data_IF_300436048778
#
_entry.id   IF_300436048778
#
_cell.length_a   1.000
_cell.length_b   1.000
_cell.length_c   1.000
_cell.angle_alpha   90.00
_cell.angle_beta   90.00
_cell.angle_gamma   90.00
#
_symmetry.space_group_name_H-M   'P 1'
#
loop_
_entity.id
_entity.type
_entity.pdbx_description
1 polymer ?
#
# COMPACT_ATOMS: atom_id res chain seq x y z
N UNK A 1 -20.93 19.30 -8.26
CA UNK A 1 -19.56 17.64 -8.91
C UNK A 1 -18.75 18.71 -8.86
N UNK A 2 -18.54 19.47 -9.49
CA UNK A 2 -17.32 20.16 -9.86
C UNK A 2 -16.92 20.82 -8.44
N UNK A 3 -17.18 21.29 -7.65
CA UNK A 3 -16.58 21.54 -6.33
C UNK A 3 -15.94 20.51 -5.50
N UNK A 4 -16.37 19.63 -5.17
CA UNK A 4 -16.00 18.26 -4.74
C UNK A 4 -14.58 17.47 -5.66
N UNK A 5 -14.87 17.99 -6.72
CA UNK A 5 -13.65 17.46 -7.45
C UNK A 5 -12.65 18.04 -7.41
N UNK A 6 -12.62 19.68 -7.25
CA UNK A 6 -11.48 20.28 -6.63
C UNK A 6 -11.05 20.58 -5.54
N UNK A 7 -12.05 20.43 -4.48
CA UNK A 7 -11.66 20.07 -2.89
C UNK A 7 -11.05 18.26 -2.73
N UNK A 8 -10.94 17.27 -3.78
CA UNK A 8 -10.82 16.30 -4.39
C UNK A 8 -9.37 15.82 -4.74
N UNK A 9 -9.38 17.44 -5.34
CA UNK A 9 -7.81 17.53 -5.86
C UNK A 9 -6.58 18.49 -5.22
N UNK A 10 -7.68 18.95 -4.52
CA UNK A 10 -6.66 19.56 -3.12
C UNK A 10 -6.02 18.93 -2.37
N UNK A 11 -7.00 17.89 -1.79
CA UNK A 11 -6.78 16.98 -0.86
C UNK A 11 -5.81 15.72 -1.76
N UNK A 12 -5.61 15.58 -2.93
CA UNK A 12 -4.54 14.63 -3.47
C UNK A 12 -3.25 15.36 -3.49
N UNK A 13 -3.37 16.73 -3.30
CA UNK A 13 -2.14 17.74 -3.51
C UNK A 13 -1.70 17.59 -2.24
N UNK A 14 -2.33 17.80 -1.24
CA UNK A 14 -2.33 18.01 0.36
C UNK A 14 -1.30 16.27 0.62
N UNK A 15 -2.25 15.18 0.20
CA UNK A 15 -1.60 13.69 0.36
C UNK A 15 -0.05 13.84 -0.33
N UNK A 16 0.36 14.04 -1.14
CA UNK A 16 1.42 14.03 -2.23
C UNK A 16 2.38 15.14 -1.71
N UNK A 17 2.33 16.27 -0.53
CA UNK A 17 3.01 16.85 0.00
C UNK A 17 2.93 16.13 1.43
N UNK A 18 2.61 15.44 1.68
CA UNK A 18 3.42 14.52 3.02
C UNK A 18 4.48 13.87 3.02
N UNK A 19 5.22 14.27 4.30
CA UNK A 19 6.23 13.35 4.45
C UNK A 19 6.08 11.91 3.84
N UNK A 20 5.21 11.05 4.11
CA UNK A 20 4.41 9.82 3.56
C UNK A 20 4.76 9.26 2.31
N UNK A 21 3.93 10.02 1.34
CA UNK A 21 4.04 9.86 -0.32
C UNK A 21 5.50 10.27 -0.29
N UNK A 22 6.36 11.24 -0.02
CA UNK A 22 7.04 11.41 -0.52
C UNK A 22 8.42 10.86 -0.60
N UNK A 23 8.44 10.21 0.60
CA UNK A 23 9.40 8.79 1.11
C UNK A 23 9.04 7.39 0.60
N UNK A 24 7.28 7.16 0.27
CA UNK A 24 7.49 6.29 -0.84
C UNK A 24 7.73 6.38 -2.12
N UNK A 25 7.43 8.02 -2.79
CA UNK A 25 8.66 8.00 -3.96
C UNK A 25 9.68 8.00 -4.16
N UNK A 26 10.83 8.45 -2.86
CA UNK A 26 11.68 8.36 -2.81
C UNK A 26 12.36 6.73 -2.64
N UNK A 27 11.66 5.75 -1.82
CA UNK A 27 12.28 4.67 -1.89
C UNK A 27 11.86 3.65 -3.75
N UNK A 28 10.80 4.28 -4.15
CA UNK A 28 10.25 3.62 -5.45
C UNK A 28 11.24 4.29 -6.66
N UNK A 29 12.03 5.05 -6.48
CA UNK A 29 13.39 5.78 -7.39
C UNK A 29 14.68 4.54 -6.64
N UNK A 30 14.41 4.52 -5.41
CA UNK A 30 15.79 3.59 -5.55
C UNK A 30 15.56 2.04 -5.83
N UNK A 31 14.57 1.40 -5.44
CA UNK A 31 14.09 0.50 -6.11
C UNK A 31 14.32 0.09 -8.04
N UNK A 32 13.72 1.43 -8.52
CA UNK A 32 13.49 1.45 -10.16
C UNK A 32 15.04 1.44 -10.46
N UNK A 33 16.26 1.93 -9.77
CA UNK A 33 17.60 1.77 -10.76
C UNK A 33 17.72 0.53 -10.13
N UNK A 34 17.34 -0.40 -9.56
CA UNK A 34 17.72 -2.57 -9.54
C UNK A 34 16.89 -3.01 -10.37
N UNK A 35 16.53 -3.01 -11.55
CA UNK A 35 15.69 -4.11 -12.32
C UNK A 35 15.21 -5.52 -11.71
N UNK A 36 15.85 -6.14 -11.28
CA UNK A 36 16.00 -7.39 -10.74
C UNK A 36 15.04 -7.36 -9.55
N UNK A 37 15.31 -6.23 -8.46
CA UNK A 37 14.86 -6.20 -7.39
C UNK A 37 13.46 -5.81 -7.54
N UNK A 38 13.04 -4.97 -8.45
CA UNK A 38 11.61 -4.32 -8.46
C UNK A 38 11.08 -5.26 -9.67
N UNK A 39 11.87 -6.26 -10.05
CA UNK A 39 10.64 -7.62 -10.81
C UNK A 39 10.19 -8.66 -9.58
N UNK A 40 11.44 -8.54 -8.70
CA UNK A 40 11.06 -9.55 -7.43
C UNK A 40 9.93 -9.01 -6.97
N UNK A 41 9.91 -7.52 -6.39
CA UNK A 41 8.82 -6.74 -5.88
C UNK A 41 7.59 -6.38 -5.88
N UNK A 42 7.41 -6.59 -7.96
CA UNK A 42 6.47 -6.33 -8.49
C UNK A 42 5.76 -8.42 -8.32
N UNK A 43 6.71 -9.24 -8.25
CA UNK A 43 5.78 -10.68 -8.55
C UNK A 43 5.43 -10.56 -6.61
N UNK A 44 5.77 -10.52 -5.55
CA UNK A 44 5.54 -10.05 -4.20
C UNK A 44 4.52 -9.27 -4.01
N UNK A 45 4.17 -8.33 -4.94
CA UNK A 45 2.98 -7.29 -4.81
C UNK A 45 1.98 -8.06 -5.37
N UNK A 46 1.94 -8.93 -6.67
CA UNK A 46 1.12 -9.68 -7.46
C UNK A 46 0.52 -10.96 -6.49
N UNK A 47 1.54 -11.45 -5.84
CA UNK A 47 1.16 -13.02 -4.95
C UNK A 47 0.41 -12.58 -3.35
N UNK A 48 0.75 -11.17 -3.10
CA UNK A 48 -0.01 -10.30 -1.66
C UNK A 48 -1.03 -10.07 -2.53
N UNK A 49 -1.46 -9.34 -3.20
CA UNK A 49 -3.07 -9.19 -3.67
C UNK A 49 -3.65 -10.30 -4.23
N UNK A 50 -3.15 -10.93 -4.81
CA UNK A 50 -4.09 -12.61 -5.20
C UNK A 50 -4.33 -13.31 -3.58
N UNK A 51 -3.57 -13.35 -2.74
CA UNK A 51 -3.63 -13.55 -1.35
C UNK A 51 -5.20 -13.15 -0.73
N UNK A 52 -4.51 -11.73 -0.54
CA UNK A 52 -5.66 -11.07 -0.18
C UNK A 52 -6.94 -11.01 -0.77
N UNK A 53 -7.35 -10.99 -1.83
CA UNK A 53 -8.20 -10.69 -2.72
C UNK A 53 -8.73 -12.31 -3.05
N UNK A 54 -8.24 -13.48 -2.70
CA UNK A 54 -8.93 -15.16 -2.39
C UNK A 54 -9.75 -14.97 -1.32
N UNK A 55 -11.12 -15.34 -1.82
CA UNK A 55 -11.71 -15.74 -1.01
C UNK A 55 -12.43 -17.25 -0.95
N UNK A 56 -10.92 -17.74 -0.34
CA UNK A 56 -10.84 -19.06 -0.02
C UNK A 56 -10.51 -19.33 1.52
N UNK A 57 -11.10 -19.57 2.58
CA UNK A 57 -11.14 -20.03 4.19
C UNK A 57 -9.82 -21.04 4.32
N UNK A 58 -10.34 -21.81 4.23
CA UNK A 58 -9.80 -23.18 4.54
C UNK A 58 -8.14 -23.42 4.10
N UNK A 59 -7.53 -22.79 2.99
CA UNK A 59 -5.83 -22.47 2.98
C UNK A 59 -5.14 -21.46 3.05
N UNK A 60 -6.36 -20.30 3.36
CA UNK A 60 -5.58 -19.11 3.26
C UNK A 60 -4.20 -18.63 4.30
N UNK A 61 -4.58 -19.11 5.75
CA UNK A 61 -3.50 -18.61 6.56
C UNK A 61 -2.30 -19.95 6.68
N UNK A 62 -2.53 -20.97 5.84
CA UNK A 62 -1.46 -21.82 5.49
C UNK A 62 -0.13 -21.20 4.32
N UNK A 63 -0.98 -20.38 2.87
CA UNK A 63 -0.78 -20.16 1.93
C UNK A 63 0.06 -18.77 2.53
N UNK A 64 0.09 -17.81 3.75
CA UNK A 64 -0.06 -16.67 3.66
C UNK A 64 1.15 -16.96 4.74
N UNK A 65 1.53 -18.12 5.95
CA UNK A 65 2.23 -18.26 6.59
C UNK A 65 3.62 -18.82 5.29
N UNK A 66 2.92 -19.90 4.62
CA UNK A 66 4.39 -20.10 2.88
C UNK A 66 4.71 -19.13 2.72
N UNK A 67 4.18 -18.03 2.37
CA UNK A 67 4.43 -16.53 1.81
C UNK A 67 5.23 -15.87 2.29
N UNK A 68 4.96 -15.61 3.73
CA UNK A 68 5.40 -14.93 4.60
C UNK A 68 7.04 -15.39 4.92
N UNK A 69 7.25 -17.10 5.02
CA UNK A 69 8.79 -17.47 5.15
C UNK A 69 9.26 -17.42 4.02
N UNK A 70 8.85 -17.52 2.79
CA UNK A 70 9.60 -17.56 1.45
C UNK A 70 10.31 -15.90 1.35
N UNK A 71 9.75 -15.17 1.56
CA UNK A 71 9.59 -13.40 1.64
C UNK A 71 10.45 -12.95 2.43
N UNK A 72 10.62 -14.00 3.94
CA UNK A 72 11.68 -13.39 4.54
C UNK A 72 12.71 -12.61 4.27
N UNK A 73 13.62 -13.46 3.73
CA UNK A 73 14.81 -12.86 3.13
C UNK A 73 14.63 -11.46 2.25
N UNK A 74 13.96 -11.84 1.21
CA UNK A 74 13.51 -10.28 0.19
C UNK A 74 13.58 -9.48 1.19
N UNK A 75 12.46 -9.63 2.33
CA UNK A 75 12.14 -8.42 3.22
C UNK A 75 12.93 -7.78 4.05
N UNK A 76 14.61 -8.50 4.11
CA UNK A 76 15.37 -8.38 5.21
C UNK A 76 16.39 -7.36 4.36
N UNK A 77 16.09 -7.52 2.79
CA UNK A 77 17.15 -6.46 2.20
C UNK A 77 16.74 -5.19 2.69
N UNK A 78 17.53 -3.91 3.13
CA UNK A 78 17.10 -2.84 3.56
C UNK A 78 16.29 -2.38 2.50
N UNK A 79 16.48 -2.42 1.44
CA UNK A 79 16.07 -1.56 0.56
C UNK A 79 14.26 -1.97 0.07
N UNK A 80 14.23 -3.19 -0.39
CA UNK A 80 12.60 -3.94 0.28
C UNK A 80 12.26 -3.52 1.25
N UNK A 81 12.51 -3.32 2.49
CA UNK A 81 12.19 -3.40 3.63
C UNK A 81 11.47 -1.73 3.86
N UNK A 82 12.75 -0.87 3.05
CA UNK A 82 12.62 0.60 3.34
C UNK A 82 10.86 1.03 2.45
N UNK A 83 11.09 0.21 1.18
CA UNK A 83 10.04 0.63 0.53
C UNK A 83 8.65 -0.09 0.87
N UNK A 84 8.30 -1.24 1.53
CA UNK A 84 7.62 -1.83 1.83
C UNK A 84 7.00 -1.02 3.03
N UNK A 85 7.98 -0.74 3.69
CA UNK A 85 7.36 0.11 5.31
C UNK A 85 6.81 1.18 4.64
N UNK A 86 7.61 2.13 3.56
CA UNK A 86 6.63 3.23 3.09
C UNK A 86 5.24 3.14 2.67
N UNK A 87 5.55 2.34 1.77
CA UNK A 87 4.19 1.82 0.84
C UNK A 87 3.40 1.47 2.09
N UNK A 88 3.42 0.81 3.09
CA UNK A 88 2.38 0.32 4.33
C UNK A 88 1.77 1.60 4.41
N UNK A 89 2.93 2.64 5.17
CA UNK A 89 2.30 4.01 5.62
C UNK A 89 1.54 4.28 4.75
N UNK A 90 1.91 4.73 3.42
CA UNK A 90 0.59 5.48 2.56
C UNK A 90 -0.57 4.41 2.47
N UNK A 91 -0.37 3.25 2.21
CA UNK A 91 -2.00 2.31 2.19
C UNK A 91 -2.59 3.04 3.84
N UNK A 92 -1.97 2.95 4.83
CA UNK A 92 -2.52 2.82 6.41
C UNK A 92 -3.30 4.73 6.12
N UNK A 93 -2.11 5.70 5.24
CA UNK A 93 -3.10 6.92 5.78
C UNK A 93 -3.86 7.20 4.80
N UNK A 94 -4.25 6.37 3.23
CA UNK A 94 -5.17 6.64 2.36
C UNK A 94 -6.33 5.75 3.22
N UNK A 95 -6.07 4.67 3.64
CA UNK A 95 -7.21 3.97 4.21
C UNK A 95 -8.00 4.73 5.58
N UNK A 96 -7.29 5.35 6.41
CA UNK A 96 -7.31 6.29 7.56
C UNK A 96 -8.84 7.15 6.57
N UNK A 97 -7.41 8.27 6.00
CA UNK A 97 -8.88 9.01 5.25
C UNK A 97 -10.14 8.55 4.57
N UNK A 98 -9.86 7.21 3.71
CA UNK A 98 -11.58 6.66 2.93
C UNK A 98 -12.06 6.33 4.61
N UNK A 99 -12.09 6.07 5.21
CA UNK A 99 -12.71 5.47 6.17
C UNK A 99 -13.33 6.28 7.19
N UNK A 100 -12.61 7.50 7.33
CA UNK A 100 -12.69 8.77 7.99
C UNK A 100 -13.95 9.56 7.16
N UNK A 101 -14.27 9.80 5.52
CA UNK A 101 -15.26 10.08 4.90
C UNK A 101 -16.07 9.28 4.90
N UNK A 102 -16.16 8.04 4.83
CA UNK A 102 -17.07 6.86 5.02
C UNK A 102 -17.99 6.74 6.20
N UNK A 103 -17.41 6.97 7.51
CA UNK A 103 -17.95 7.29 8.31
C UNK A 103 -18.44 8.70 8.86
N UNK A 104 -17.96 9.60 8.53
CA UNK A 104 -18.69 11.31 8.44
C UNK A 104 -19.75 10.97 7.56
N UNK A 105 -20.19 10.20 6.48
CA UNK A 105 -21.68 10.32 5.73
C UNK A 105 -21.91 9.39 6.24
N UNK A 106 -21.66 7.73 6.81
CA UNK A 106 -22.37 7.12 7.70
C UNK A 106 -23.14 7.60 8.81
N UNK A 107 -23.01 8.76 9.24
CA UNK A 107 -23.47 9.39 10.50
C UNK A 107 -24.39 10.05 10.64
N UNK A 108 -24.57 10.49 8.82
CA UNK A 108 -25.53 11.34 8.65
C UNK A 108 -26.89 10.33 8.15
N UNK A 109 -27.01 8.71 8.10
CA UNK A 109 -28.02 8.00 7.60
C UNK A 109 -28.71 7.40 8.96
N UNK A 110 -27.97 7.99 9.76
CA UNK A 110 -28.58 7.03 11.40
C UNK A 110 -29.63 8.55 12.05
#
# INVERSE_FOLDING_TARGET
MLEIQKELDQFILTIKNTQVYKEYQLQKSKVKENPDLKRQLDQFRMRNYELQTKHCPDNLYDEMDCFQREYEQFREIPLVHDFLAAELALCRLVQEVSDGVMRAVAEDFE
#
